data_IF_568985342574
#
_entry.id   IF_568985342574
#
_cell.length_a   1.000
_cell.length_b   1.000
_cell.length_c   1.000
_cell.angle_alpha   90.00
_cell.angle_beta   90.00
_cell.angle_gamma   90.00
#
_symmetry.space_group_name_H-M   'P 1'
#
loop_
_entity.id
_entity.type
_entity.pdbx_description
1 polymer ?
#
# COMPACT_ATOMS: atom_id res chain seq x y z
N UNK A 1 -2.31 5.54 15.13
CA UNK A 1 -1.12 4.37 14.27
C UNK A 1 -0.42 5.67 13.51
N UNK A 2 0.28 5.40 13.08
CA UNK A 2 1.28 5.96 11.44
C UNK A 2 0.81 5.61 10.67
N UNK A 3 0.44 6.49 9.75
CA UNK A 3 -0.08 6.52 8.00
C UNK A 3 0.85 5.56 7.25
N UNK A 4 1.11 4.79 7.02
CA UNK A 4 2.09 4.34 6.31
C UNK A 4 1.53 3.14 5.00
N UNK A 5 2.30 2.68 3.93
CA UNK A 5 1.68 2.13 3.02
C UNK A 5 1.39 0.65 3.30
N UNK A 6 1.89 0.28 4.89
CA UNK A 6 1.58 -1.17 5.26
C UNK A 6 0.39 -0.86 6.03
N UNK A 7 -0.24 0.09 6.87
CA UNK A 7 -1.33 0.06 7.37
C UNK A 7 -2.10 0.60 6.27
N UNK A 8 -2.23 1.53 5.34
CA UNK A 8 -3.40 1.56 4.49
C UNK A 8 -3.90 0.17 3.48
N UNK A 9 -2.83 -0.62 3.37
CA UNK A 9 -2.92 -2.11 2.37
C UNK A 9 -3.48 -2.99 3.71
N UNK A 10 -3.31 -3.09 5.21
CA UNK A 10 -4.05 -3.46 6.14
C UNK A 10 -5.81 -2.57 6.58
N UNK A 11 -5.85 -1.19 6.31
CA UNK A 11 -7.09 -1.29 6.25
C UNK A 11 -7.97 -1.66 5.02
N UNK A 12 -7.22 -1.75 3.90
CA UNK A 12 -8.17 -2.15 2.57
C UNK A 12 -8.34 -3.45 2.57
N UNK A 13 -7.52 -4.05 3.78
CA UNK A 13 -8.13 -5.85 3.38
C UNK A 13 -8.79 -5.69 4.84
N UNK A 14 -9.81 -4.97 5.52
CA UNK A 14 -10.25 -5.13 7.07
C UNK A 14 -9.67 -5.84 7.83
N UNK A 15 -8.16 -5.72 8.12
CA UNK A 15 -7.48 -6.31 8.89
C UNK A 15 -6.84 -5.64 10.28
N UNK A 16 -7.63 -4.64 10.28
CA UNK A 16 -6.92 -3.65 11.08
C UNK A 16 -8.20 -3.75 12.49
N UNK A 17 -8.09 -3.50 13.85
CA UNK A 17 -8.96 -2.88 14.32
C UNK A 17 -10.36 -1.58 14.21
N UNK A 18 -11.72 -2.21 14.90
CA UNK A 18 -12.32 -1.35 14.77
C UNK A 18 -12.09 0.38 15.12
N UNK A 19 -11.22 0.24 16.43
CA UNK A 19 -10.63 1.76 16.24
C UNK A 19 -9.31 2.41 15.44
N UNK A 20 -8.12 1.18 14.79
CA UNK A 20 -7.62 1.55 14.17
C UNK A 20 -8.09 2.06 12.85
N UNK A 21 -9.43 1.20 12.30
CA UNK A 21 -9.62 1.59 10.91
C UNK A 21 -10.38 2.79 11.12
N UNK A 22 -11.25 3.31 11.92
CA UNK A 22 -11.47 4.54 12.06
C UNK A 22 -10.61 5.71 12.55
N UNK A 23 -9.61 5.53 12.55
CA UNK A 23 -8.34 6.39 12.69
C UNK A 23 -7.73 6.53 11.72
N UNK A 24 -7.33 5.51 10.71
CA UNK A 24 -6.79 5.36 9.28
C UNK A 24 -7.56 5.83 8.42
N UNK A 25 -9.18 5.54 8.83
CA UNK A 25 -10.13 6.25 7.89
C UNK A 25 -10.23 7.61 7.49
N UNK A 26 -10.07 8.43 8.53
CA UNK A 26 -10.06 9.97 8.96
C UNK A 26 -8.24 10.41 8.39
N UNK A 27 -7.23 9.99 8.34
CA UNK A 27 -5.97 10.23 8.06
C UNK A 27 -6.43 10.00 6.63
N UNK A 28 -6.84 8.91 6.13
CA UNK A 28 -6.87 8.80 4.64
C UNK A 28 -7.78 10.72 3.95
N UNK A 29 -9.12 10.34 4.69
CA UNK A 29 -9.94 11.49 4.02
C UNK A 29 -9.46 13.08 4.31
N UNK A 30 -8.50 13.05 5.08
CA UNK A 30 -7.63 14.22 5.32
C UNK A 30 -6.68 15.01 4.14
N UNK A 31 -6.09 13.64 3.56
CA UNK A 31 -4.95 13.47 2.37
C UNK A 31 -5.51 13.60 0.96
N UNK A 32 -5.14 14.63 0.13
CA UNK A 32 -6.19 13.85 -1.33
C UNK A 32 -4.96 12.96 -1.87
N UNK A 33 -4.06 12.75 -1.54
CA UNK A 33 -2.92 11.99 -1.76
C UNK A 33 -3.02 10.71 -1.29
N UNK A 34 -3.60 10.42 -0.21
CA UNK A 34 -3.92 9.08 0.29
C UNK A 34 -5.42 8.51 -0.38
N UNK A 35 -6.00 9.31 -0.83
CA UNK A 35 -7.26 9.17 -0.71
C UNK A 35 -7.29 8.77 -2.53
N UNK A 36 -6.45 9.31 -3.32
CA UNK A 36 -6.16 8.70 -4.59
C UNK A 36 -5.39 7.60 -4.97
N UNK A 37 -4.18 7.22 -3.89
CA UNK A 37 -3.42 6.29 -4.10
C UNK A 37 -4.39 5.44 -3.48
N UNK A 38 -5.46 5.35 -2.62
CA UNK A 38 -6.53 4.11 -2.03
C UNK A 38 -7.65 4.13 -3.53
N UNK A 39 -7.56 4.66 -4.24
CA UNK A 39 -8.82 4.54 -5.45
C UNK A 39 -7.99 4.00 -6.14
N UNK A 40 -6.73 4.21 -6.56
CA UNK A 40 -6.00 3.36 -7.52
C UNK A 40 -5.15 2.33 -7.36
N UNK A 41 -5.01 1.58 -6.08
CA UNK A 41 -5.20 0.66 -5.28
C UNK A 41 -6.15 -0.44 -5.70
N UNK A 42 -7.45 0.33 -5.59
CA UNK A 42 -9.05 0.04 -5.30
C UNK A 42 -9.15 -0.62 -6.72
N UNK A 43 -8.93 0.08 -7.52
CA UNK A 43 -9.18 -0.03 -9.05
C UNK A 43 -7.88 -1.20 -9.41
N UNK A 44 -6.72 -1.12 -9.20
CA UNK A 44 -5.91 -2.23 -10.01
C UNK A 44 -6.54 -3.77 -9.10
N UNK A 45 -7.09 -3.71 -7.85
CA UNK A 45 -7.55 -4.84 -7.18
C UNK A 45 -8.74 -5.32 -7.94
N UNK A 46 -9.63 -4.56 -8.88
CA UNK A 46 -10.99 -4.84 -9.32
C UNK A 46 -10.22 -5.34 -10.89
N UNK A 47 -9.37 -4.91 -11.44
CA UNK A 47 -8.95 -5.62 -12.93
C UNK A 47 -8.99 -6.78 -13.17
N UNK A 48 -9.88 -7.84 -14.07
CA UNK A 48 -9.78 -9.13 -13.81
C UNK A 48 -8.88 -9.80 -14.78
N UNK A 49 -7.69 -8.71 -15.72
CA UNK A 49 -6.87 -8.82 -16.53
C UNK A 49 -5.54 -8.03 -15.73
N UNK A 50 -4.84 -8.36 -15.47
CA UNK A 50 -3.27 -7.36 -15.44
C UNK A 50 -2.82 -7.42 -16.47
N UNK A 51 -2.51 -6.27 -17.00
CA UNK A 51 -1.64 -6.12 -18.50
C UNK A 51 -0.49 -5.80 -18.11
N UNK A 52 0.44 -6.61 -18.48
CA UNK A 52 2.22 -6.91 -18.37
C UNK A 52 2.13 -5.26 -18.41
N UNK A 53 2.95 -4.53 -17.92
CA UNK A 53 3.38 -3.23 -18.01
C UNK A 53 5.20 -3.17 -18.63
N UNK A 54 4.84 -1.98 -19.24
CA UNK A 54 6.39 -1.68 -20.19
C UNK A 54 7.33 -1.70 -19.19
N UNK A 55 8.28 -2.67 -19.77
CA UNK A 55 9.62 -3.00 -19.01
C UNK A 55 10.23 -1.23 -18.84
N UNK A 56 10.00 0.01 -19.17
CA UNK A 56 10.34 0.97 -19.46
C UNK A 56 10.23 1.96 -17.53
N UNK A 57 9.76 1.30 -16.81
CA UNK A 57 9.02 1.92 -15.38
C UNK A 57 10.30 1.38 -14.85
N UNK A 58 11.09 2.16 -13.91
CA UNK A 58 11.82 1.44 -12.84
C UNK A 58 11.23 1.20 -11.42
N UNK A 59 10.66 0.00 -11.93
CA UNK A 59 10.01 -0.52 -10.63
C UNK A 59 10.58 -1.01 -9.42
N UNK A 60 10.29 -1.06 -8.41
CA UNK A 60 10.95 -1.92 -7.03
C UNK A 60 10.88 -3.28 -7.75
N UNK A 61 12.31 -4.10 -7.10
CA UNK A 61 12.21 -5.51 -7.30
C UNK A 61 11.36 -6.15 -7.32
N UNK A 62 10.58 -7.29 -8.02
CA UNK A 62 9.08 -7.65 -7.54
C UNK A 62 8.82 -8.55 -6.56
N UNK A 63 10.20 -9.39 -6.19
CA UNK A 63 10.93 -10.38 -4.37
C UNK A 63 10.67 -9.75 -3.36
N UNK A 64 11.23 -8.65 -3.52
CA UNK A 64 11.31 -7.06 -3.18
C UNK A 64 9.85 -7.15 -2.15
N UNK A 65 9.27 -6.97 -3.00
CA UNK A 65 7.54 -6.17 -2.63
C UNK A 65 6.71 -7.18 -2.24
N UNK A 66 7.04 -8.61 -2.94
CA UNK A 66 6.58 -9.39 -1.93
C UNK A 66 7.09 -10.10 -0.41
N UNK A 67 8.30 -10.04 -0.59
CA UNK A 67 8.63 -10.29 1.10
C UNK A 67 8.23 -8.57 1.56
N UNK A 68 8.00 -7.67 1.28
CA UNK A 68 7.56 -6.58 2.03
C UNK A 68 5.57 -6.92 2.14
N UNK A 69 4.89 -7.50 1.49
CA UNK A 69 3.85 -7.80 1.86
C UNK A 69 3.40 -8.83 2.59
N UNK A 70 4.71 -9.97 2.73
CA UNK A 70 4.47 -11.26 3.33
C UNK A 70 5.08 -11.02 4.77
N UNK A 71 5.80 -9.45 5.56
CA UNK A 71 6.04 -8.91 6.25
C UNK A 71 7.29 -9.47 6.69
N UNK A 72 8.03 -10.06 5.87
CA UNK A 72 9.69 -10.82 6.33
C UNK A 72 10.66 -9.50 6.02
N UNK A 73 10.45 -8.62 5.49
CA UNK A 73 11.53 -7.42 5.30
C UNK A 73 12.20 -6.54 7.11
N UNK A 74 13.36 -6.60 6.81
CA UNK A 74 13.71 -5.66 8.25
C UNK A 74 13.25 -4.23 8.13
N UNK A 75 13.01 -4.07 9.18
CA UNK A 75 12.13 -2.42 9.46
C UNK A 75 13.03 -1.13 8.96
N UNK A 76 14.21 -1.38 8.26
CA UNK A 76 15.00 -0.51 7.68
C UNK A 76 14.81 -0.41 6.00
N UNK A 77 14.77 -2.04 5.69
CA UNK A 77 14.09 -2.02 3.88
C UNK A 77 12.60 -1.85 3.71
N UNK A 78 11.66 -2.00 4.99
CA UNK A 78 10.46 -1.70 5.06
C UNK A 78 10.34 0.26 4.72
N UNK A 79 10.83 0.95 5.30
CA UNK A 79 11.42 2.15 5.52
C UNK A 79 11.99 2.96 4.06
N UNK A 80 12.52 1.88 3.65
CA UNK A 80 13.43 2.55 2.02
C UNK A 80 12.04 2.67 0.82
N UNK A 81 11.16 0.92 0.56
CA UNK A 81 10.47 0.89 0.16
C UNK A 81 9.49 1.80 0.00
N UNK A 82 8.31 2.21 1.70
CA UNK A 82 7.72 3.11 1.59
C UNK A 82 8.02 4.68 1.67
N UNK A 83 9.24 4.51 0.68
CA UNK A 83 9.71 5.88 0.60
C UNK A 83 10.12 6.03 -1.56
N UNK A 84 10.05 4.74 -1.98
CA UNK A 84 10.01 5.01 -3.06
C UNK A 84 8.94 4.75 -3.89
N UNK A 85 7.50 4.60 -2.96
CA UNK A 85 6.10 4.07 -3.50
C UNK A 85 5.51 5.87 -3.39
#
# INVERSE_FOLDING_TARGET
MKLTLRTLLAYLDDRLSPVDAREIGQKIARSPFTTELVDRIREVKRRRRLSTLDRSQQMIDSNLVAEYLDDQLTPELVARIEREV
#
